data_IF_156506956533
#
_entry.id   IF_156506956533
#
_cell.length_a   1.000
_cell.length_b   1.000
_cell.length_c   1.000
_cell.angle_alpha   90.00
_cell.angle_beta   90.00
_cell.angle_gamma   90.00
#
_symmetry.space_group_name_H-M   'P 1'
#
loop_
_entity.id
_entity.type
_entity.pdbx_description
1 polymer ?
#
# COMPACT_ATOMS: atom_id res chain seq x y z
N UNK A 1 -3.25 28.15 2.69
CA UNK A 1 -3.27 26.57 1.50
C UNK A 1 -2.44 25.86 1.37
N UNK A 2 -3.01 24.80 1.43
CA UNK A 2 -2.17 23.32 0.89
C UNK A 2 -2.33 22.82 -0.59
N UNK A 3 -1.25 22.84 -1.18
CA UNK A 3 -1.74 22.16 -2.63
C UNK A 3 -1.85 20.71 -2.84
N UNK A 4 -2.53 20.15 -3.48
CA UNK A 4 -3.22 18.68 -3.30
C UNK A 4 -3.66 18.17 -4.68
N UNK A 5 -2.76 17.06 -4.89
CA UNK A 5 -3.07 16.21 -6.34
C UNK A 5 -4.52 15.01 -6.35
N UNK A 6 -5.74 15.79 -6.98
CA UNK A 6 -6.95 14.86 -6.49
C UNK A 6 -7.81 14.92 -7.78
N UNK A 7 -8.80 14.20 -7.89
CA UNK A 7 -9.77 13.99 -8.83
C UNK A 7 -11.22 14.25 -8.50
N UNK A 8 -11.75 15.18 -9.98
CA UNK A 8 -13.06 15.19 -9.61
C UNK A 8 -13.82 14.61 -9.89
N UNK A 9 -14.11 13.86 -11.19
CA UNK A 9 -14.61 12.47 -12.06
C UNK A 9 -13.59 11.28 -11.82
N UNK A 10 -14.34 10.29 -12.15
CA UNK A 10 -13.87 9.40 -12.11
C UNK A 10 -13.07 9.19 -13.49
N UNK A 11 -12.05 8.27 -13.75
CA UNK A 11 -11.50 8.44 -15.70
C UNK A 11 -10.19 7.04 -15.09
N UNK A 12 -9.22 7.63 -15.97
CA UNK A 12 -8.01 6.96 -15.88
C UNK A 12 -6.82 8.27 -15.20
N UNK A 13 -5.69 8.23 -15.50
CA UNK A 13 -4.66 8.91 -15.26
C UNK A 13 -4.85 10.88 -15.20
N UNK A 14 -6.02 10.97 -16.50
CA UNK A 14 -5.72 12.14 -16.89
C UNK A 14 -7.43 12.79 -16.21
N UNK A 15 -7.97 12.08 -15.43
CA UNK A 15 -8.36 12.66 -14.36
C UNK A 15 -7.86 13.10 -13.44
N UNK A 16 -6.77 13.13 -12.74
CA UNK A 16 -5.87 14.06 -12.22
C UNK A 16 -5.29 15.96 -12.18
N UNK A 17 -5.74 16.08 -10.96
CA UNK A 17 -5.49 17.36 -11.39
C UNK A 17 -5.08 18.52 -10.00
N UNK A 18 -4.21 19.59 -10.39
CA UNK A 18 -3.79 20.06 -8.95
C UNK A 18 -4.77 20.73 -8.65
N UNK A 19 -5.13 21.31 -7.21
CA UNK A 19 -6.28 22.39 -6.85
C UNK A 19 -5.38 22.76 -5.17
N UNK A 20 -5.90 23.95 -4.82
CA UNK A 20 -5.48 24.03 -3.60
C UNK A 20 -6.79 23.85 -2.59
N UNK A 21 -6.77 23.48 -1.28
CA UNK A 21 -7.39 22.86 -0.23
C UNK A 21 -6.97 23.70 0.85
N UNK A 22 -8.13 24.22 1.76
CA UNK A 22 -7.85 24.97 3.30
C UNK A 22 -7.70 24.09 3.72
N UNK A 23 -6.80 23.91 4.78
CA UNK A 23 -6.94 22.80 6.45
C UNK A 23 -7.57 23.13 7.41
N UNK A 24 -8.12 22.59 8.40
CA UNK A 24 -8.71 23.93 9.38
C UNK A 24 -7.11 23.83 10.40
N UNK A 25 -7.07 24.37 11.59
CA UNK A 25 -6.52 23.66 12.64
C UNK A 25 -6.26 22.55 12.70
N UNK A 26 -5.29 21.95 13.61
CA UNK A 26 -5.63 21.01 14.17
C UNK A 26 -6.23 20.78 15.63
N UNK A 27 -7.29 19.88 15.11
CA UNK A 27 -8.39 19.79 16.62
C UNK A 27 -8.14 18.65 17.48
N UNK A 28 -8.43 18.15 18.64
CA UNK A 28 -8.73 17.15 19.56
C UNK A 28 -7.61 16.04 19.01
N UNK A 29 -6.86 15.64 19.39
CA UNK A 29 -5.55 14.75 18.89
C UNK A 29 -5.72 14.43 17.17
N UNK A 30 -5.20 15.77 17.23
CA UNK A 30 -4.89 15.47 15.14
C UNK A 30 -3.98 16.45 15.68
N UNK A 31 -3.02 16.14 14.74
CA UNK A 31 -1.37 16.67 13.61
C UNK A 31 -1.38 17.42 12.39
N UNK A 32 -0.80 18.52 12.35
CA UNK A 32 -0.60 18.89 10.66
C UNK A 32 0.52 18.48 10.20
N UNK A 33 0.82 18.02 9.31
CA UNK A 33 2.21 17.07 8.58
C UNK A 33 2.40 18.08 7.13
N UNK A 34 3.34 18.67 7.71
CA UNK A 34 3.74 19.50 6.27
C UNK A 34 4.86 17.33 5.19
N UNK A 35 4.70 17.47 4.06
CA UNK A 35 4.59 16.07 3.52
C UNK A 35 5.99 16.22 2.83
N UNK A 36 7.11 15.74 2.80
CA UNK A 36 7.72 15.31 2.05
C UNK A 36 8.29 13.87 0.97
N UNK A 37 7.34 13.44 1.32
CA UNK A 37 7.04 12.42 0.52
C UNK A 37 6.01 11.05 0.33
N UNK A 38 5.75 10.98 -0.71
CA UNK A 38 4.56 10.38 -0.74
C UNK A 38 4.61 9.24 -1.92
N UNK A 39 4.43 7.77 -1.21
CA UNK A 39 4.24 6.80 -1.75
C UNK A 39 2.67 6.44 -2.71
N UNK A 40 3.00 5.98 -3.85
CA UNK A 40 1.62 5.82 -4.82
C UNK A 40 1.38 4.22 -4.73
N UNK A 41 0.32 3.76 -4.48
CA UNK A 41 -0.42 2.26 -4.64
C UNK A 41 -1.36 1.71 -5.93
N UNK A 42 -1.41 1.06 -5.99
CA UNK A 42 -2.40 0.01 -6.90
C UNK A 42 -3.64 0.88 -6.38
N UNK A 43 -4.27 1.00 -4.89
CA UNK A 43 -5.36 1.26 -4.51
C UNK A 43 -5.88 2.82 -5.37
N UNK A 44 -4.80 3.08 -5.58
CA UNK A 44 -5.07 5.00 -5.43
C UNK A 44 -5.78 4.86 -6.84
N UNK A 45 -5.01 4.11 -7.82
CA UNK A 45 -5.82 4.09 -9.17
C UNK A 45 -6.82 3.41 -9.66
N UNK A 46 -7.64 2.42 -8.82
CA UNK A 46 -8.38 2.11 -8.70
C UNK A 46 -9.93 2.69 -8.19
N UNK A 47 -9.45 3.57 -6.74
CA UNK A 47 -10.18 4.69 -6.35
C UNK A 47 -10.31 5.59 -7.80
N UNK A 48 -9.60 6.18 -7.91
CA UNK A 48 -10.15 7.49 -9.21
C UNK A 48 -10.69 6.47 -10.15
N UNK A 49 -10.01 5.65 -10.88
CA UNK A 49 -10.92 4.62 -11.88
C UNK A 49 -11.95 3.59 -11.83
N UNK A 50 -12.61 4.51 -10.29
CA UNK A 50 -14.38 3.81 -10.28
C UNK A 50 -14.31 2.96 -9.70
N UNK A 51 -13.52 2.40 -8.91
CA UNK A 51 -14.27 0.74 -7.25
C UNK A 51 -15.14 1.57 -6.83
N UNK A 52 -15.36 2.88 -6.42
CA UNK A 52 -16.57 3.12 -5.29
C UNK A 52 -17.62 3.38 -6.35
N UNK A 53 -17.36 3.47 -7.41
CA UNK A 53 -18.79 4.08 -8.40
C UNK A 53 -19.95 3.61 -8.17
N UNK A 54 -20.05 1.85 -7.73
CA UNK A 54 -21.66 1.09 -7.21
C UNK A 54 -22.16 1.86 -6.13
N UNK A 55 -21.43 1.96 -5.00
CA UNK A 55 -21.75 2.43 -3.90
C UNK A 55 -22.36 3.73 -3.95
N UNK A 56 -21.44 4.78 -4.92
CA UNK A 56 -22.17 6.29 -5.11
C UNK A 56 -23.47 6.33 -5.70
N UNK A 57 -23.56 5.04 -6.74
CA UNK A 57 -24.85 5.44 -7.50
C UNK A 57 -26.46 4.61 -6.56
N UNK A 58 -25.43 3.86 -5.69
CA UNK A 58 -26.68 3.49 -3.91
C UNK A 58 -27.09 4.72 -3.33
N UNK A 59 -25.96 5.44 -2.97
CA UNK A 59 -26.14 6.75 -2.06
C UNK A 59 -26.64 7.86 -2.91
N UNK A 60 -26.25 7.81 -4.41
CA UNK A 60 -27.33 8.70 -4.85
C UNK A 60 -28.57 8.39 -5.25
N UNK A 61 -29.42 6.94 -5.24
CA UNK A 61 -30.38 6.93 -5.07
C UNK A 61 -31.16 7.25 -3.66
N UNK A 62 -30.50 6.91 -2.69
CA UNK A 62 -30.90 6.88 -1.06
C UNK A 62 -31.00 8.20 -1.15
N UNK A 63 -30.26 9.07 -1.08
CA UNK A 63 -30.15 10.77 -1.02
C UNK A 63 -30.53 11.42 -2.59
N UNK A 64 -31.54 11.67 -3.22
CA UNK A 64 -31.96 12.44 -4.02
C UNK A 64 -31.77 13.87 -4.37
N UNK A 65 -31.25 14.28 -2.95
CA UNK A 65 -30.85 16.14 -2.93
C UNK A 65 -30.06 16.02 -3.89
N UNK A 66 -28.77 15.27 -3.50
CA UNK A 66 -27.70 14.69 -4.32
C UNK A 66 -28.09 14.44 -5.95
N UNK A 67 -28.73 14.63 -6.49
CA UNK A 67 -28.85 14.20 -7.75
C UNK A 67 -29.29 16.01 -8.73
N UNK A 68 -30.02 16.67 -7.73
CA UNK A 68 -29.88 18.23 -7.77
C UNK A 68 -28.64 19.04 -7.79
N UNK A 69 -27.88 18.52 -7.19
CA UNK A 69 -25.95 18.88 -7.04
C UNK A 69 -25.17 18.22 -8.04
N UNK A 70 -25.69 18.03 -9.34
CA UNK A 70 -25.45 17.35 -10.22
C UNK A 70 -23.96 18.26 -11.38
N UNK A 71 -24.93 19.79 -11.24
CA UNK A 71 -24.25 21.07 -11.42
C UNK A 71 -23.48 22.10 -10.97
N UNK A 72 -22.75 21.51 -9.74
CA UNK A 72 -21.89 22.81 -9.06
C UNK A 72 -20.84 21.56 -9.36
N UNK A 73 -19.54 22.31 -9.00
CA UNK A 73 -18.22 22.02 -9.38
C UNK A 73 -18.17 21.01 -8.10
N UNK A 74 -17.59 20.02 -8.69
CA UNK A 74 -17.20 18.41 -7.79
C UNK A 74 -16.58 18.99 -6.47
N UNK A 75 -16.29 18.74 -5.51
CA UNK A 75 -15.02 18.68 -4.77
C UNK A 75 -14.11 17.86 -5.08
N UNK A 76 -12.71 18.13 -5.34
CA UNK A 76 -11.72 18.05 -5.26
C UNK A 76 -11.15 16.81 -4.15
N UNK A 77 -11.31 15.22 -5.23
CA UNK A 77 -11.06 14.87 -3.88
C UNK A 77 -9.66 13.73 -3.66
N UNK A 78 -8.90 13.95 -2.57
CA UNK A 78 -7.65 13.56 -2.33
C UNK A 78 -6.82 12.00 -3.08
N UNK A 79 -5.83 11.89 -3.60
CA UNK A 79 -5.18 10.69 -3.79
C UNK A 79 -4.49 10.66 -2.57
N UNK A 80 -3.47 9.31 -2.49
CA UNK A 80 -2.54 8.86 -1.82
C UNK A 80 -3.01 8.53 -0.80
N UNK A 81 -2.05 7.63 -0.30
CA UNK A 81 -2.14 7.32 1.73
C UNK A 81 -1.23 7.51 2.23
N UNK A 82 -0.10 7.04 1.77
CA UNK A 82 1.28 6.66 2.22
C UNK A 82 1.91 8.63 2.61
N UNK A 83 2.55 8.61 3.40
CA UNK A 83 3.01 10.01 3.33
C UNK A 83 4.58 9.82 4.39
N UNK A 84 5.48 10.45 4.40
CA UNK A 84 6.13 11.17 5.32
C UNK A 84 6.45 12.44 5.31
N UNK A 85 6.88 13.36 6.51
CA UNK A 85 6.93 14.82 6.62
C UNK A 85 7.42 15.22 7.84
N UNK A 86 7.16 16.18 7.96
CA UNK A 86 7.13 17.10 9.76
C UNK A 86 6.28 17.62 10.05
N UNK A 87 6.12 17.50 11.52
CA UNK A 87 4.95 17.87 11.94
C UNK A 87 4.90 19.28 12.17
N UNK A 88 4.04 20.08 12.05
CA UNK A 88 3.79 21.67 11.90
C UNK A 88 3.34 21.80 12.80
N UNK A 89 2.09 21.37 13.40
CA UNK A 89 1.14 21.83 14.43
C UNK A 89 0.60 20.55 15.10
N UNK A 90 0.25 20.81 16.74
CA UNK A 90 -0.03 19.85 16.83
C UNK A 90 -1.26 19.95 17.65
N UNK A 91 -2.11 19.46 17.46
CA UNK A 91 -4.05 19.83 18.31
C UNK A 91 -3.96 19.33 20.14
N UNK A 92 -5.01 19.87 20.28
CA UNK A 92 -5.28 19.31 21.92
C UNK A 92 -5.19 18.09 22.23
N UNK A 93 -4.64 17.32 23.11
CA UNK A 93 -4.48 16.19 23.69
C UNK A 93 -3.68 15.06 23.09
N UNK A 94 -2.40 15.82 21.66
CA UNK A 94 -1.40 15.08 21.45
C UNK A 94 -0.46 14.98 22.66
N UNK A 95 0.11 14.00 23.22
CA UNK A 95 1.09 13.76 23.46
C UNK A 95 2.47 13.16 23.77
N UNK A 96 2.27 12.40 22.47
CA UNK A 96 3.39 11.57 21.99
C UNK A 96 4.36 11.80 21.11
N UNK A 97 4.04 13.37 20.65
CA UNK A 97 4.50 14.09 18.95
C UNK A 97 4.43 15.21 19.47
N UNK A 98 5.40 16.14 18.43
CA UNK A 98 5.77 17.42 19.04
C UNK A 98 5.60 18.21 17.72
N UNK A 99 6.03 19.41 17.81
CA UNK A 99 6.26 20.28 16.42
C UNK A 99 7.53 20.34 15.88
N UNK A 100 7.89 19.73 14.95
CA UNK A 100 9.30 19.46 14.22
C UNK A 100 10.05 17.89 14.47
N UNK A 101 8.87 17.07 14.94
CA UNK A 101 8.78 15.61 14.42
C UNK A 101 9.08 14.82 13.55
N UNK A 102 9.86 13.85 13.03
CA UNK A 102 9.43 13.47 11.54
C UNK A 102 8.65 12.43 11.61
N UNK A 103 7.70 12.36 10.89
CA UNK A 103 6.82 11.20 10.85
C UNK A 103 6.25 10.66 9.36
N UNK A 104 6.44 9.07 9.74
CA UNK A 104 5.64 8.07 9.07
C UNK A 104 3.99 7.98 9.27
N UNK A 105 3.41 8.33 8.47
CA UNK A 105 1.68 7.99 8.43
C UNK A 105 1.25 7.29 7.05
N UNK A 106 0.22 6.91 7.71
CA UNK A 106 -0.76 6.51 6.95
C UNK A 106 -2.37 6.86 6.92
N UNK A 107 -2.67 7.78 5.98
CA UNK A 107 -4.31 7.70 5.45
C UNK A 107 -5.12 6.85 5.43
N UNK A 108 -5.64 6.07 6.75
CA UNK A 108 -7.02 5.00 6.20
C UNK A 108 -8.05 5.43 5.63
N UNK A 109 -8.59 5.02 4.43
CA UNK A 109 -9.75 5.30 3.88
C UNK A 109 -10.75 4.31 4.40
N UNK A 110 -11.76 5.13 4.88
CA UNK A 110 -13.09 4.46 5.08
C UNK A 110 -13.25 3.84 3.47
N UNK A 111 -13.44 2.64 3.02
CA UNK A 111 -13.71 2.55 1.71
C UNK A 111 -14.47 3.54 1.09
N UNK A 112 -15.77 4.33 1.73
CA UNK A 112 -16.80 4.43 1.29
C UNK A 112 -16.95 5.67 1.70
N UNK A 113 -15.86 6.47 2.29
CA UNK A 113 -16.14 8.14 2.52
C UNK A 113 -15.30 8.74 0.52
N UNK A 114 -15.79 9.42 0.45
CA UNK A 114 -15.14 9.91 -0.50
C UNK A 114 -14.26 11.09 0.47
N UNK A 115 -12.55 10.73 0.15
CA UNK A 115 -11.95 11.17 0.73
C UNK A 115 -11.94 12.90 0.34
N UNK A 116 -11.59 13.68 1.40
CA UNK A 116 -11.78 15.44 1.14
C UNK A 116 -10.37 15.55 0.84
N UNK A 117 -9.58 14.84 1.71
CA UNK A 117 -7.50 14.93 1.58
C UNK A 117 -7.21 13.81 1.28
N UNK A 118 -5.91 14.00 1.02
CA UNK A 118 -5.01 12.87 0.17
C UNK A 118 -3.52 13.39 0.79
N UNK A 119 -2.90 12.05 0.64
CA UNK A 119 -1.23 11.90 0.87
C UNK A 119 -0.18 12.67 0.24
N UNK A 120 -1.15 13.13 -1.71
CA UNK A 120 -0.28 13.48 -2.36
C UNK A 120 -0.78 15.12 -2.80
N UNK A 121 -0.23 15.93 -1.24
CA UNK A 121 -0.70 17.17 -0.83
C UNK A 121 0.47 17.84 0.05
N UNK A 122 1.11 19.21 0.05
CA UNK A 122 2.04 19.43 0.59
C UNK A 122 1.54 19.42 2.09
N UNK A 123 0.84 19.31 2.41
CA UNK A 123 -0.06 19.62 3.89
C UNK A 123 -0.76 18.60 4.00
N UNK A 124 -0.71 17.63 5.10
CA UNK A 124 -1.93 16.28 5.76
C UNK A 124 -2.48 16.79 7.29
N UNK A 125 -3.91 16.98 6.84
CA UNK A 125 -3.82 16.91 8.30
C UNK A 125 -4.80 15.41 8.75
N UNK A 126 -4.63 15.11 9.98
CA UNK A 126 -4.55 13.43 10.63
C UNK A 126 -4.98 13.24 11.72
N UNK A 127 -4.97 12.20 12.14
CA UNK A 127 -4.92 11.88 13.72
C UNK A 127 -3.90 11.39 14.02
N UNK A 128 -3.10 11.95 14.93
CA UNK A 128 -1.85 11.34 15.98
C UNK A 128 -1.52 10.16 15.72
N UNK A 129 -2.61 9.26 15.80
CA UNK A 129 -2.51 7.63 15.83
C UNK A 129 -2.75 7.10 14.34
N UNK A 130 -2.59 7.81 13.51
CA UNK A 130 -2.39 7.74 12.25
C UNK A 130 -0.95 7.50 11.75
N UNK A 131 0.13 8.48 12.51
CA UNK A 131 1.69 8.40 12.22
C UNK A 131 2.40 7.76 13.54
N UNK A 132 3.53 7.30 12.86
CA UNK A 132 4.30 6.85 14.07
C UNK A 132 5.91 7.67 13.36
N UNK A 133 6.74 7.69 14.64
CA UNK A 133 8.02 8.30 14.33
C UNK A 133 8.87 8.02 13.01
N UNK A 134 9.97 8.70 12.61
CA UNK A 134 10.26 8.53 11.92
C UNK A 134 11.68 8.67 12.35
N UNK A 135 12.61 7.34 11.96
CA UNK A 135 14.07 7.33 12.61
C UNK A 135 14.86 8.29 11.41
N UNK A 136 15.93 8.54 12.10
CA UNK A 136 16.93 10.01 11.37
C UNK A 136 17.52 9.41 10.23
N UNK A 137 17.74 7.46 10.26
CA UNK A 137 18.46 6.88 9.15
C UNK A 137 17.88 6.48 7.83
N UNK A 138 16.65 6.70 7.82
CA UNK A 138 15.43 6.61 7.39
C UNK A 138 15.61 7.37 6.40
N UNK A 139 15.76 7.63 5.25
CA UNK A 139 15.61 8.75 4.18
C UNK A 139 13.25 8.94 4.15
N UNK A 140 13.31 9.93 3.86
CA UNK A 140 11.47 10.25 3.14
C UNK A 140 11.38 9.91 2.37
N UNK A 141 12.05 9.51 1.41
CA UNK A 141 11.54 8.29 0.40
C UNK A 141 11.35 7.08 0.50
N UNK A 142 11.90 6.46 1.60
CA UNK A 142 11.79 5.44 1.83
C UNK A 142 10.52 5.22 3.11
N UNK A 143 10.50 5.80 3.72
CA UNK A 143 9.60 6.42 4.89
C UNK A 143 7.96 6.88 3.66
N UNK A 144 8.16 7.40 2.75
CA UNK A 144 7.10 8.12 1.97
C UNK A 144 6.44 6.63 1.55
N UNK A 145 7.30 5.59 1.04
CA UNK A 145 6.38 4.79 0.40
C UNK A 145 6.09 3.33 1.59
N UNK A 146 6.63 3.86 2.50
CA UNK A 146 6.28 1.96 3.64
C UNK A 146 4.94 2.41 4.44
N UNK A 147 4.05 3.09 4.88
CA UNK A 147 2.93 2.91 5.08
C UNK A 147 1.88 1.75 4.48
N UNK A 148 1.42 1.49 3.71
CA UNK A 148 0.41 0.75 3.13
C UNK A 148 1.57 -0.54 2.93
N UNK A 149 2.58 -0.57 2.16
CA UNK A 149 3.30 -1.79 2.05
C UNK A 149 3.71 -2.31 3.38
N UNK A 150 3.95 -1.89 4.35
CA UNK A 150 4.45 -2.49 5.97
C UNK A 150 3.00 -2.98 6.38
N UNK A 151 1.86 -2.22 6.38
CA UNK A 151 0.59 -2.58 6.66
C UNK A 151 -0.02 -3.69 6.56
N UNK A 152 0.11 -3.62 4.73
CA UNK A 152 -0.10 -4.89 4.20
C UNK A 152 0.90 -6.04 4.45
N UNK A 153 1.69 -5.97 4.52
CA UNK A 153 2.43 -7.22 4.14
C UNK A 153 2.24 -7.85 5.65
N UNK A 154 2.49 -7.01 6.71
CA UNK A 154 2.43 -7.55 8.01
C UNK A 154 0.78 -8.41 8.30
N UNK A 155 -0.20 -7.59 7.82
CA UNK A 155 -1.36 -7.98 7.80
C UNK A 155 -1.19 -8.91 6.86
N UNK A 156 -0.74 -9.52 5.78
CA UNK A 156 -0.62 -10.58 5.16
C UNK A 156 -0.33 -11.92 5.67
N UNK A 157 0.73 -11.98 6.14
CA UNK A 157 1.07 -12.50 6.84
C UNK A 157 0.94 -13.34 8.42
N UNK A 158 0.29 -12.19 9.20
CA UNK A 158 -0.67 -12.68 10.29
C UNK A 158 -1.85 -13.20 9.81
N UNK A 159 -2.21 -13.32 8.56
CA UNK A 159 -3.59 -13.16 8.33
C UNK A 159 -3.30 -15.13 7.98
N UNK A 160 -2.35 -15.62 7.27
CA UNK A 160 -2.22 -16.79 6.94
C UNK A 160 -1.40 -17.35 7.84
N UNK A 161 -1.37 -17.01 8.97
CA UNK A 161 -0.58 -17.19 10.20
C UNK A 161 1.00 -17.65 9.67
N UNK A 162 2.02 -16.80 9.10
CA UNK A 162 3.36 -17.50 8.93
C UNK A 162 4.18 -17.38 10.13
N UNK A 163 4.98 -18.51 10.25
CA UNK A 163 5.78 -19.32 11.52
C UNK A 163 7.27 -19.68 10.94
N UNK A 164 8.21 -19.58 11.85
CA UNK A 164 9.11 -20.61 11.20
C UNK A 164 8.38 -22.14 10.88
N UNK A 165 9.94 -22.23 9.86
CA UNK A 165 9.65 -23.81 8.92
C UNK A 165 8.49 -23.92 8.19
N UNK A 166 7.94 -22.47 8.01
CA UNK A 166 6.71 -22.67 6.71
C UNK A 166 7.78 -22.53 5.45
N UNK A 167 7.19 -23.12 4.44
CA UNK A 167 6.80 -22.70 3.29
C UNK A 167 5.83 -22.14 2.40
N UNK A 168 6.21 -20.60 2.18
CA UNK A 168 5.62 -19.61 1.72
C UNK A 168 5.57 -19.75 0.48
N UNK A 169 4.82 -19.56 -0.36
CA UNK A 169 4.59 -18.65 -2.13
C UNK A 169 4.29 -17.23 -2.09
N UNK A 170 5.08 -16.67 -2.41
CA UNK A 170 4.48 -15.19 -2.69
C UNK A 170 4.37 -14.83 -3.91
N UNK A 171 3.23 -14.43 -4.75
CA UNK A 171 3.09 -13.88 -5.70
C UNK A 171 3.50 -12.50 -5.53
N UNK A 172 3.79 -11.38 -6.81
CA UNK A 172 4.45 -10.69 -7.36
C UNK A 172 5.29 -10.14 -6.18
N UNK A 173 6.73 -10.95 -5.52
CA UNK A 173 7.26 -10.33 -4.72
C UNK A 173 8.72 -9.73 -5.02
N UNK A 174 8.57 -8.69 -5.97
CA UNK A 174 9.57 -8.19 -6.32
C UNK A 174 8.90 -6.88 -6.17
N UNK A 175 7.94 -6.83 -5.87
CA UNK A 175 6.72 -5.41 -5.82
C UNK A 175 7.06 -4.94 -4.65
N UNK A 176 6.13 -3.76 -4.20
CA UNK A 176 6.76 -2.87 -2.95
C UNK A 176 6.08 -4.02 -1.44
N UNK A 177 4.79 -4.38 -1.85
CA UNK A 177 4.30 -5.53 -0.89
C UNK A 177 4.88 -6.64 -0.49
N UNK A 178 5.14 -7.57 -2.06
CA UNK A 178 5.53 -8.63 -2.02
C UNK A 178 7.10 -8.72 -1.57
N UNK A 179 7.95 -7.42 -1.97
CA UNK A 179 9.63 -7.60 -1.61
C UNK A 179 9.30 -7.45 0.00
N UNK A 180 8.53 -7.04 0.85
CA UNK A 180 8.55 -6.74 2.53
C UNK A 180 7.77 -8.17 2.78
N UNK A 181 7.10 -8.59 2.33
CA UNK A 181 6.40 -9.84 2.86
C UNK A 181 7.13 -11.14 2.69
N UNK A 182 8.29 -11.04 1.80
CA UNK A 182 9.20 -11.91 1.50
C UNK A 182 10.34 -11.86 2.57
N UNK A 183 11.10 -11.11 3.13
CA UNK A 183 12.16 -10.99 3.88
C UNK A 183 11.49 -10.51 5.05
N UNK A 184 10.15 -9.95 5.52
CA UNK A 184 9.22 -10.59 6.73
C UNK A 184 8.84 -11.67 7.28
N UNK A 185 8.93 -12.52 6.40
CA UNK A 185 8.62 -14.10 6.19
C UNK A 185 9.88 -14.95 6.67
N UNK A 186 10.60 -14.59 5.88
CA UNK A 186 12.71 -15.28 6.14
C UNK A 186 12.81 -14.66 7.94
N UNK A 187 12.69 -13.37 7.84
CA UNK A 187 12.78 -12.81 8.97
C UNK A 187 12.20 -13.83 10.54
N UNK A 188 11.03 -14.51 10.16
CA UNK A 188 10.85 -15.26 11.03
C UNK A 188 11.10 -16.56 10.86
N UNK A 189 11.85 -17.40 9.87
CA UNK A 189 12.44 -18.75 10.08
C UNK A 189 11.50 -19.68 8.78
N UNK A 190 10.88 -18.62 8.01
CA UNK A 190 9.76 -19.58 6.60
C UNK A 190 11.22 -19.15 5.77
N UNK A 191 10.54 -20.21 4.74
CA UNK A 191 11.17 -20.49 3.60
C UNK A 191 10.51 -20.08 2.81
N UNK A 192 10.97 -19.28 1.55
CA UNK A 192 9.82 -18.32 0.74
C UNK A 192 10.22 -18.48 -1.11
N UNK A 193 9.13 -18.70 -1.68
CA UNK A 193 9.35 -19.01 -3.31
C UNK A 193 8.91 -17.98 -3.67
N UNK A 194 9.66 -16.95 -4.25
CA UNK A 194 9.08 -15.53 -4.51
C UNK A 194 8.72 -15.67 -6.82
N UNK A 195 7.35 -15.42 -7.00
CA UNK A 195 7.20 -15.39 -8.23
C UNK A 195 7.04 -14.04 -8.36
N UNK A 196 8.12 -13.87 -9.48
CA UNK A 196 8.11 -12.39 -10.58
C UNK A 196 8.88 -12.65 -11.79
N UNK A 197 8.85 -11.34 -12.73
CA UNK A 197 9.57 -12.25 -13.73
C UNK A 197 10.82 -12.74 -14.01
N UNK A 198 11.53 -12.81 -15.04
CA UNK A 198 12.66 -13.77 -15.19
C UNK A 198 13.96 -12.27 -14.53
N UNK A 199 13.82 -11.06 -15.03
CA UNK A 199 14.79 -10.32 -14.99
C UNK A 199 14.94 -9.69 -13.44
N UNK A 200 13.76 -10.35 -12.45
CA UNK A 200 14.07 -10.27 -11.00
C UNK A 200 14.77 -11.28 -10.22
N UNK A 201 15.10 -12.21 -11.07
CA UNK A 201 15.76 -13.48 -9.67
C UNK A 201 16.91 -13.28 -8.60
N UNK A 202 17.72 -12.52 -9.53
CA UNK A 202 19.11 -11.80 -8.27
C UNK A 202 18.14 -10.97 -7.32
N UNK A 203 17.57 -10.44 -7.70
CA UNK A 203 16.52 -9.12 -6.08
C UNK A 203 15.58 -10.35 -5.91
N UNK A 204 15.49 -11.64 -5.97
CA UNK A 204 14.66 -11.95 -5.53
C UNK A 204 15.71 -12.80 -4.13
N UNK A 205 16.76 -13.14 -4.78
CA UNK A 205 18.06 -14.15 -4.18
C UNK A 205 18.48 -13.11 -3.26
N UNK A 206 18.42 -11.82 -3.51
CA UNK A 206 19.06 -11.22 -2.37
C UNK A 206 18.03 -10.90 -1.34
N UNK A 207 17.21 -11.12 -1.45
CA UNK A 207 16.42 -10.59 -0.30
C UNK A 207 16.10 -12.41 0.52
N UNK A 208 16.37 -13.33 -0.11
CA UNK A 208 16.58 -14.31 0.71
C UNK A 208 15.47 -15.44 0.23
N UNK A 209 14.65 -14.93 -1.25
CA UNK A 209 13.50 -16.08 -1.85
C UNK A 209 14.30 -17.11 -2.72
N UNK A 210 13.58 -18.13 -3.37
CA UNK A 210 14.01 -18.88 -4.11
C UNK A 210 12.92 -18.09 -5.25
N UNK A 211 13.83 -17.77 -6.05
CA UNK A 211 12.67 -16.68 -7.83
C UNK A 211 12.06 -18.15 -8.65
N UNK A 212 11.50 -18.02 -8.47
CA UNK A 212 10.49 -18.68 -9.74
C UNK A 212 9.79 -18.05 -10.77
N UNK A 213 10.05 -17.86 -11.98
CA UNK A 213 9.38 -17.35 -13.04
C UNK A 213 7.99 -17.52 -13.71
N UNK A 214 6.91 -16.39 -13.47
CA UNK A 214 5.63 -16.51 -13.90
C UNK A 214 5.43 -17.36 -15.69
N UNK A 215 4.33 -18.07 -15.65
CA UNK A 215 4.59 -19.10 -17.23
C UNK A 215 3.88 -20.30 -16.99
N UNK A 216 3.79 -20.98 -18.17
CA UNK A 216 3.37 -22.16 -17.96
C UNK A 216 3.58 -23.14 -17.28
N UNK A 217 4.92 -23.62 -17.03
CA UNK A 217 5.38 -24.48 -16.38
C UNK A 217 5.58 -24.06 -14.85
N UNK A 218 4.85 -22.89 -14.67
CA UNK A 218 5.29 -22.04 -12.91
C UNK A 218 5.03 -23.28 -11.86
N UNK A 219 4.02 -23.98 -12.04
CA UNK A 219 3.61 -24.66 -10.96
C UNK A 219 4.63 -26.00 -10.39
N UNK A 220 5.03 -26.58 -11.66
CA UNK A 220 6.24 -27.46 -11.65
C UNK A 220 7.32 -26.97 -10.76
N UNK A 221 7.73 -25.74 -11.95
CA UNK A 221 8.94 -24.89 -10.98
C UNK A 221 8.67 -24.34 -9.02
N UNK A 222 7.52 -24.37 -8.94
CA UNK A 222 7.55 -24.42 -7.35
C UNK A 222 7.49 -25.05 -6.74
N UNK A 223 7.05 -26.21 -7.25
CA UNK A 223 7.50 -27.52 -6.80
C UNK A 223 8.87 -28.21 -6.71
N UNK A 224 9.33 -28.08 -7.71
CA UNK A 224 11.08 -28.07 -7.66
C UNK A 224 11.67 -27.63 -6.85
N UNK A 225 11.55 -26.16 -6.68
CA UNK A 225 11.89 -25.19 -6.03
C UNK A 225 12.04 -25.47 -4.24
N UNK A 226 10.61 -25.78 -3.97
CA UNK A 226 10.23 -26.18 -2.75
C UNK A 226 11.20 -27.30 -1.41
N UNK A 227 11.43 -26.94 -0.31
CA UNK A 227 12.51 -27.95 0.24
C UNK A 227 11.07 -28.69 0.66
N UNK A 228 10.46 -28.60 0.96
CA UNK A 228 8.94 -29.45 1.76
C UNK A 228 7.82 -29.13 0.96
N UNK A 229 6.64 -29.82 1.40
CA UNK A 229 5.24 -29.14 0.77
C UNK A 229 4.82 -27.52 1.07
N UNK A 230 3.92 -26.76 -0.01
CA UNK A 230 4.04 -25.72 0.42
C UNK A 230 3.31 -25.21 1.45
N UNK A 231 3.03 -24.65 2.47
CA UNK A 231 2.50 -24.32 3.55
C UNK A 231 1.83 -23.00 3.70
N UNK A 232 2.02 -22.35 2.98
CA UNK A 232 0.84 -21.03 2.59
C UNK A 232 1.08 -20.45 1.89
N UNK A 233 0.55 -19.52 1.17
CA UNK A 233 0.65 -18.66 0.33
C UNK A 233 0.15 -17.65 0.18
N UNK A 234 0.80 -16.06 -0.54
CA UNK A 234 -0.06 -15.21 -0.10
C UNK A 234 0.38 -14.15 -1.57
N UNK A 235 -0.88 -14.06 -2.39
CA UNK A 235 -0.68 -13.44 -3.74
C UNK A 235 -1.14 -12.07 -3.53
N UNK A 236 -0.06 -11.20 -3.76
CA UNK A 236 0.04 -9.82 -3.67
C UNK A 236 -0.24 -9.48 -5.57
N UNK A 237 -0.66 -10.55 -6.33
CA UNK A 237 -0.93 -9.84 -7.62
C UNK A 237 -2.00 -9.92 -8.00
N UNK A 238 -3.22 -11.01 -7.82
CA UNK A 238 -4.49 -11.25 -7.82
C UNK A 238 -4.33 -12.33 -9.29
N UNK A 239 -5.22 -13.30 -9.00
CA UNK A 239 -5.38 -14.43 -9.94
C UNK A 239 -4.27 -15.72 -9.71
N UNK A 240 -3.42 -15.93 -8.51
CA UNK A 240 -2.76 -17.17 -8.29
C UNK A 240 -3.57 -18.15 -7.57
N UNK A 241 -4.85 -17.80 -6.79
CA UNK A 241 -5.20 -18.34 -5.57
C UNK A 241 -5.71 -19.77 -6.34
N UNK A 242 -5.80 -19.86 -7.28
CA UNK A 242 -6.33 -21.64 -7.46
C UNK A 242 -4.86 -22.54 -8.16
N UNK A 243 -4.00 -21.79 -8.24
CA UNK A 243 -2.32 -22.41 -7.83
C UNK A 243 -2.36 -22.88 -6.50
N UNK A 244 -2.51 -22.07 -5.58
CA UNK A 244 -2.45 -22.55 -4.36
C UNK A 244 -3.24 -23.73 -4.08
N UNK A 245 -4.37 -24.09 -4.50
CA UNK A 245 -4.70 -25.03 -3.92
C UNK A 245 -4.19 -26.48 -5.03
N UNK A 246 -3.58 -26.32 -5.86
CA UNK A 246 -3.02 -27.57 -6.71
C UNK A 246 -1.73 -27.65 -6.50
N UNK A 247 -1.00 -26.73 -5.46
CA UNK A 247 -0.05 -26.79 -4.61
C UNK A 247 -0.31 -28.02 -3.61
N UNK A 248 -1.69 -28.19 -3.41
CA UNK A 248 -2.01 -28.43 -1.63
C UNK A 248 -2.70 -27.76 -0.44
N UNK A 249 -2.31 -25.73 -0.70
CA UNK A 249 -2.08 -25.23 0.35
C UNK A 249 -3.81 -24.89 0.97
N UNK A 250 -4.34 -25.38 2.07
CA UNK A 250 -5.71 -25.04 2.83
C UNK A 250 -5.65 -23.11 2.82
N UNK A 251 -6.96 -23.11 2.57
CA UNK A 251 -7.56 -22.18 1.95
C UNK A 251 -7.94 -20.91 3.13
N UNK A 252 -7.87 -21.16 4.34
CA UNK A 252 -7.01 -20.39 5.73
C UNK A 252 -5.56 -20.20 6.13
N UNK A 253 -4.72 -20.56 4.85
CA UNK A 253 -3.67 -20.62 4.87
C UNK A 253 -3.43 -19.73 2.91
N UNK A 254 -4.35 -19.06 2.35
CA UNK A 254 -4.42 -18.86 1.26
C UNK A 254 -4.76 -16.87 1.77
N UNK A 255 -3.78 -16.29 1.36
CA UNK A 255 -3.86 -15.15 1.66
C UNK A 255 -3.74 -13.97 0.20
N UNK A 256 -4.96 -13.14 -0.19
CA UNK A 256 -5.02 -12.08 -1.37
C UNK A 256 -5.03 -10.82 -1.04
N UNK A 257 -4.76 -10.02 -1.50
CA UNK A 257 -4.56 -8.53 -1.73
C UNK A 257 -5.93 -8.15 -2.61
N UNK A 258 -6.48 -9.18 -3.60
CA UNK A 258 -7.30 -8.70 -4.66
C UNK A 258 -8.36 -9.28 -4.60
N UNK A 259 -9.79 -8.48 -4.73
CA UNK A 259 -11.21 -9.43 -4.62
C UNK A 259 -10.94 -10.95 -5.55
N UNK A 260 -10.97 -11.82 -5.25
CA UNK A 260 -11.63 -12.77 -5.98
C UNK A 260 -12.31 -13.87 -5.64
N UNK A 261 -13.19 -14.41 -6.51
CA UNK A 261 -14.42 -15.39 -6.53
C UNK A 261 -14.14 -16.70 -5.42
N UNK A 262 -12.48 -16.61 -5.28
CA UNK A 262 -11.60 -17.89 -4.06
C UNK A 262 -12.50 -17.57 -2.80
N UNK A 263 -11.87 -16.04 -2.58
CA UNK A 263 -12.41 -15.45 -1.17
C UNK A 263 -14.38 -16.10 -1.05
N UNK A 264 -15.49 -16.06 -1.70
CA UNK A 264 -16.60 -16.02 -1.20
C UNK A 264 -16.69 -17.84 -1.10
N UNK A 265 -15.98 -18.58 -1.89
CA UNK A 265 -15.85 -20.05 -1.53
C UNK A 265 -14.83 -20.19 -0.73
N UNK A 266 -14.76 -19.70 0.23
CA UNK A 266 -13.73 -19.63 1.45
C UNK A 266 -12.23 -20.60 0.98
N UNK A 267 -11.32 -20.54 -0.21
CA UNK A 267 -10.74 -21.04 -0.30
C UNK A 267 -9.38 -20.02 -0.72
N UNK A 268 -9.38 -18.61 -0.18
CA UNK A 268 -8.92 -18.07 0.25
C UNK A 268 -8.97 -16.73 1.10
N UNK A 269 -8.27 -15.92 1.55
CA UNK A 269 -8.68 -15.16 2.63
C UNK A 269 -7.95 -13.21 2.12
N UNK A 270 -9.20 -12.68 1.90
CA UNK A 270 -9.05 -11.36 1.76
C UNK A 270 -8.09 -10.59 2.53
N UNK A 271 -7.06 -10.52 2.69
CA UNK A 271 -5.78 -9.75 3.35
C UNK A 271 -5.30 -8.11 2.95
N UNK A 272 -4.50 -7.53 3.80
CA UNK A 272 -3.63 -6.71 3.73
C UNK A 272 -3.98 -5.55 4.99
N UNK A 273 -4.66 -4.01 4.20
CA UNK A 273 -4.63 -3.70 5.08
C UNK A 273 -5.90 -3.54 6.08
N UNK A 274 -6.96 -4.93 6.05
CA UNK A 274 -7.48 -5.00 7.02
C UNK A 274 -7.11 -5.71 8.35
N UNK A 275 -5.89 -6.47 8.23
CA UNK A 275 -5.72 -7.42 8.93
C UNK A 275 -4.15 -6.50 9.47
N UNK A 276 -3.76 -5.51 9.28
CA UNK A 276 -2.78 -4.48 9.41
C UNK A 276 -2.69 -3.19 10.65
N UNK A 277 -2.01 -3.39 11.34
CA UNK A 277 -2.32 -2.18 12.44
C UNK A 277 -1.10 -0.75 11.79
N UNK A 278 -1.43 0.01 12.49
CA UNK A 278 -0.22 1.41 12.07
C UNK A 278 1.03 0.88 13.02
N UNK A 279 1.08 0.46 14.07
CA UNK A 279 2.27 0.02 14.81
C UNK A 279 3.00 -1.12 14.19
N UNK A 280 2.38 -1.58 12.63
CA UNK A 280 3.14 -2.54 11.98
C UNK A 280 4.11 -1.28 11.28
N UNK A 281 3.61 -0.24 10.86
CA UNK A 281 5.00 0.73 10.32
C UNK A 281 6.11 0.79 10.64
N UNK A 282 5.63 1.11 12.05
CA UNK A 282 7.10 1.21 13.30
C UNK A 282 7.77 -0.02 13.39
N UNK A 283 7.11 -0.80 13.45
CA UNK A 283 7.41 -1.85 13.65
C UNK A 283 8.55 -2.77 12.48
N UNK A 284 7.94 -2.43 11.07
CA UNK A 284 8.74 -2.48 10.27
C UNK A 284 10.05 -1.75 9.69
N UNK A 285 9.88 -0.70 9.83
CA UNK A 285 10.56 0.60 9.58
C UNK A 285 11.86 0.46 10.92
N UNK A 286 11.58 -0.20 12.19
CA UNK A 286 12.84 -0.42 12.48
C UNK A 286 13.42 -1.80 12.58
N UNK A 287 12.89 -2.40 11.53
CA UNK A 287 13.62 -3.57 10.77
C UNK A 287 14.36 -2.73 9.93
N UNK A 288 13.96 -1.85 9.22
CA UNK A 288 14.63 -1.05 7.90
C UNK A 288 15.88 -0.54 8.60
N UNK A 289 15.78 0.24 9.76
CA UNK A 289 16.58 0.78 10.63
C UNK A 289 17.92 -0.14 10.98
N UNK A 290 17.36 -1.11 11.38
CA UNK A 290 18.60 -2.01 11.46
C UNK A 290 19.21 -2.99 10.36
N UNK A 291 18.75 -2.54 8.82
CA UNK A 291 19.53 -3.11 7.66
C UNK A 291 18.69 -4.74 8.20
N UNK A 292 18.02 -4.96 8.72
CA UNK A 292 17.13 -6.44 8.24
C UNK A 292 16.58 -6.51 7.21
N UNK A 293 15.61 -5.79 6.74
CA UNK A 293 14.76 -5.33 6.08
C UNK A 293 15.02 -4.26 5.31
N UNK A 294 14.27 -4.36 3.84
CA UNK A 294 15.17 -2.91 2.84
C UNK A 294 13.55 -2.71 2.11
N UNK A 295 13.06 -1.44 1.88
CA UNK A 295 11.97 -1.11 0.59
C UNK A 295 12.65 -0.87 -0.56
N UNK A 296 12.52 -1.47 -1.51
CA UNK A 296 13.05 -0.69 -3.12
C UNK A 296 12.19 0.64 -3.45
N UNK A 297 12.29 1.46 -3.90
CA UNK A 297 12.67 2.81 -4.27
C UNK A 297 12.90 2.49 -5.69
N UNK A 298 11.46 2.10 -6.46
CA UNK A 298 11.81 1.94 -8.38
C UNK A 298 11.96 3.07 -8.90
N UNK A 299 11.76 4.52 -8.07
CA UNK A 299 11.83 5.50 -8.79
C UNK A 299 11.22 6.63 -7.60
N UNK A 300 11.37 8.26 -7.90
CA UNK A 300 11.05 9.08 -7.36
C UNK A 300 10.69 10.15 -8.46
N UNK A 301 9.16 10.83 -8.40
CA UNK A 301 8.64 11.87 -9.28
C UNK A 301 8.57 13.00 -8.35
N UNK A 302 8.41 14.45 -9.10
CA UNK A 302 8.49 15.58 -8.72
C UNK A 302 6.81 15.46 -8.47
N UNK A 303 6.42 16.37 -7.17
CA UNK A 303 5.05 16.99 -6.98
C UNK A 303 5.06 18.01 -7.86
N UNK A 304 4.37 17.45 -9.38
CA UNK A 304 3.98 18.06 -10.68
C UNK A 304 2.88 17.30 -11.20
N UNK A 305 1.43 17.50 -11.57
CA UNK A 305 0.16 16.65 -11.99
C UNK A 305 0.66 15.48 -12.83
N UNK A 306 1.90 16.48 -14.08
CA UNK A 306 2.41 15.49 -15.40
C UNK A 306 3.21 14.31 -14.68
N UNK A 307 4.61 14.74 -14.09
CA UNK A 307 4.88 13.63 -13.28
C UNK A 307 3.95 12.22 -12.27
N UNK A 308 3.03 13.05 -12.03
CA UNK A 308 2.55 11.94 -11.25
C UNK A 308 1.43 11.21 -11.86
N UNK A 309 0.88 11.66 -13.05
CA UNK A 309 0.27 11.25 -13.91
C UNK A 309 1.08 10.18 -14.48
N UNK A 310 2.60 10.66 -15.00
CA UNK A 310 3.57 9.29 -15.54
C UNK A 310 3.72 7.90 -14.80
N UNK A 311 3.89 8.49 -13.16
CA UNK A 311 3.99 7.70 -11.93
C UNK A 311 2.79 6.64 -11.89
N UNK A 312 1.97 6.89 -12.07
CA UNK A 312 0.73 6.18 -12.16
C UNK A 312 0.40 5.10 -13.14
N UNK A 313 0.88 6.06 -14.35
CA UNK A 313 0.89 4.97 -15.53
C UNK A 313 1.91 3.82 -15.30
N UNK A 314 3.50 4.01 -15.39
CA UNK A 314 4.10 3.26 -14.46
C UNK A 314 3.69 2.30 -13.82
N UNK A 315 3.18 2.52 -12.64
CA UNK A 315 2.52 1.96 -11.88
C UNK A 315 1.58 0.40 -12.18
N UNK A 316 0.84 1.34 -13.50
CA UNK A 316 -0.74 0.60 -13.93
C UNK A 316 0.34 -0.16 -14.77
N UNK A 317 1.54 0.14 -15.69
CA UNK A 317 1.96 -1.11 -16.30
C UNK A 317 2.28 -2.33 -15.72
N UNK A 318 2.45 -2.91 -14.48
CA UNK A 318 3.19 -3.52 -13.84
C UNK A 318 4.56 -3.80 -13.52
N UNK A 319 5.25 -4.69 -13.26
CA UNK A 319 6.93 -4.54 -13.42
C UNK A 319 7.46 -3.91 -12.69
N UNK A 320 6.87 -3.23 -11.80
CA UNK A 320 7.75 -2.20 -10.51
C UNK A 320 8.34 -3.05 -9.98
N UNK A 321 9.66 -2.62 -9.54
CA UNK A 321 10.22 -3.08 -8.85
C UNK A 321 10.53 -2.36 -7.40
N UNK A 322 9.76 -2.75 -6.26
CA UNK A 322 9.57 -2.08 -4.79
C UNK A 322 8.40 -0.81 -4.75
N UNK A 323 8.30 0.07 -4.45
CA UNK A 323 7.53 1.34 -4.43
C UNK A 323 8.01 2.50 -5.62
N UNK A 324 7.29 3.63 -5.90
CA UNK A 324 6.98 4.76 -6.61
C UNK A 324 6.72 5.70 -5.48
N UNK A 325 7.34 6.65 -5.49
CA UNK A 325 7.31 7.93 -4.63
C UNK A 325 7.24 9.21 -5.21
N UNK A 326 6.49 9.96 -4.90
CA UNK A 326 5.99 11.52 -4.88
C UNK A 326 7.05 12.33 -4.07
N UNK A 327 8.26 12.98 -4.45
CA UNK A 327 8.98 13.70 -3.81
C UNK A 327 8.05 15.38 -3.38
N UNK A 328 7.63 15.88 -2.37
CA UNK A 328 6.80 16.91 -1.64
C UNK A 328 7.88 18.20 -1.61
N UNK A 329 8.39 19.36 -2.32
CA UNK A 329 8.78 20.53 -1.60
C UNK A 329 8.72 21.10 0.07
#
# INVERSE_FOLDING_TARGET
>A
MARMIGYRRFGGVEVLEEGEVSLPAPGEGQVLVKVRAAGINPVDYKLFGGLTRPLEVVRTIVHPARWFARGVDRPLRGVGQDFAGVVTAVGPAVSNMGVGDEVIGLLRAAPWSAREYGALATDVLTSATNVVPKPASVSFDVAGGLGVAAQTAMGALRRVRAEAGDVIVVAAAAGGVGGLVTQLARARGASVIGIAGPSNADYLRSLGATPVAYGESLEQQIRDAAPSPVTAYIDCFGGYTSLAHRLGVPGERVGTLVPTPAIALRRARFTGGRDGKIADIATVEGLIDRGTVNLAIAGTYPFDVEQVRAAYTELMGGHVRGKIVITIP
#
